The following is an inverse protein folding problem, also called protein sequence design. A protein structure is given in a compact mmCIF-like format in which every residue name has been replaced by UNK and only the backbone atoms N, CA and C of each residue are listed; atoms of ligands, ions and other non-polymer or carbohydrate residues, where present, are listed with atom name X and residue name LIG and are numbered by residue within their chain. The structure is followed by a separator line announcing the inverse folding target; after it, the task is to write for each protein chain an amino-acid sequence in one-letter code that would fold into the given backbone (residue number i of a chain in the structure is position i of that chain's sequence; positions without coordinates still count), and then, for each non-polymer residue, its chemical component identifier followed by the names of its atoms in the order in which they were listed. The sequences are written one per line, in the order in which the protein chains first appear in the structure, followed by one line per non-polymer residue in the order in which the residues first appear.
data_IF_500189330099
#
_entry.id   IF_500189330099
#
_cell.length_a   1.000
_cell.length_b   1.000
_cell.length_c   1.000
_cell.angle_alpha   90.00
_cell.angle_beta   90.00
_cell.angle_gamma   90.00
#
_symmetry.space_group_name_H-M   'P 1'
#
loop_
_entity.id
_entity.type
_entity.pdbx_description
1 polymer ?
#
# COMPACT_ATOMS: atom_id res chain seq x y z
N UNK A 1 9.58 1.75 -7.33
CA UNK A 1 8.54 1.67 -6.76
C UNK A 1 7.38 1.13 -7.74
N UNK A 2 7.11 -0.51 -7.92
CA UNK A 2 5.31 -0.38 -8.87
C UNK A 2 4.77 -1.05 -7.95
N UNK A 3 3.51 -0.47 -8.51
CA UNK A 3 2.27 -1.04 -7.93
C UNK A 3 1.25 -1.88 -8.76
N UNK A 4 0.50 -2.89 -8.36
CA UNK A 4 -0.14 -3.97 -8.91
C UNK A 4 -1.57 -4.48 -8.50
N UNK A 5 -2.43 -5.31 -9.07
CA UNK A 5 -3.67 -5.55 -8.32
C UNK A 5 -3.90 -6.92 -8.63
N UNK A 6 -4.23 -7.76 -8.02
CA UNK A 6 -5.35 -9.11 -8.36
C UNK A 6 -6.53 -9.15 -7.24
N UNK A 7 -7.27 -8.99 -7.80
CA UNK A 7 -8.88 -9.59 -7.16
C UNK A 7 -8.54 -8.65 -5.61
N UNK A 8 -8.74 -9.03 -4.67
CA UNK A 8 -8.71 -7.89 -3.37
C UNK A 8 -7.81 -7.50 -2.89
N UNK A 9 -6.09 -7.92 -3.95
CA UNK A 9 -4.74 -7.93 -3.37
C UNK A 9 -4.27 -6.33 -4.11
N UNK A 10 -3.66 -5.76 -3.37
CA UNK A 10 -2.62 -5.28 -3.72
C UNK A 10 -1.50 -5.50 -3.74
N UNK A 11 -0.33 -5.18 -4.86
CA UNK A 11 1.18 -5.95 -4.28
C UNK A 11 1.80 -4.72 -4.80
N UNK A 12 2.61 -4.40 -3.95
CA UNK A 12 3.47 -3.26 -4.27
C UNK A 12 5.27 -3.77 -3.96
N UNK A 13 5.79 -3.10 -5.18
CA UNK A 13 7.37 -3.27 -5.30
C UNK A 13 8.13 -2.52 -4.43
N UNK A 14 8.89 -2.16 -3.74
CA UNK A 14 10.19 -2.18 -3.05
C UNK A 14 11.35 -1.82 -3.52
N UNK A 15 12.26 -0.73 -3.54
CA UNK A 15 13.54 -1.45 -3.21
C UNK A 15 13.89 -2.68 -2.13
N UNK A 16 15.38 -3.19 -2.35
CA UNK A 16 15.80 -4.13 -1.27
C UNK A 16 15.02 -4.09 0.17
N UNK A 17 15.22 -4.93 0.98
CA UNK A 17 15.18 -4.45 2.03
C UNK A 17 13.78 -2.93 2.75
N UNK A 18 13.28 -2.73 1.91
CA UNK A 18 12.27 -1.42 1.83
C UNK A 18 10.83 -1.71 1.91
N UNK A 19 10.67 -3.43 2.58
CA UNK A 19 9.09 -3.56 2.47
C UNK A 19 8.44 -3.44 3.54
N UNK A 20 9.61 -3.71 4.76
CA UNK A 20 8.50 -3.27 6.27
C UNK A 20 8.77 -1.73 6.49
N UNK A 21 9.10 -1.33 6.19
CA UNK A 21 9.15 0.42 6.42
C UNK A 21 7.93 1.05 6.04
N UNK A 22 7.67 0.61 4.17
CA UNK A 22 6.33 0.78 3.69
C UNK A 22 4.96 0.27 4.06
N UNK A 23 5.11 -1.21 4.79
CA UNK A 23 3.72 -1.50 5.81
C UNK A 23 3.37 -1.12 6.59
N UNK A 24 4.56 -0.46 7.45
CA UNK A 24 4.30 0.50 8.39
C UNK A 24 3.86 1.62 8.44
N UNK A 25 4.07 2.06 7.20
CA UNK A 25 3.67 3.31 6.58
C UNK A 25 2.05 3.37 6.19
N UNK A 26 1.95 2.25 5.74
CA UNK A 26 0.60 1.98 5.41
C UNK A 26 -0.63 1.63 6.23
N UNK A 27 0.08 0.97 7.12
CA UNK A 27 -0.85 0.62 8.72
C UNK A 27 -1.18 1.11 9.50
N UNK A 28 -0.66 2.66 9.36
CA UNK A 28 -0.70 4.03 10.15
C UNK A 28 -1.85 4.64 9.39
N UNK A 29 -1.67 4.80 8.29
CA UNK A 29 -2.78 5.43 7.13
C UNK A 29 -3.98 4.84 7.10
N UNK A 30 -3.85 3.34 7.23
CA UNK A 30 -5.47 2.68 7.33
C UNK A 30 -6.03 3.09 8.55
N UNK A 31 -5.25 2.79 10.06
CA UNK A 31 -5.50 3.39 10.98
C UNK A 31 -5.63 5.08 10.77
N UNK A 32 -5.31 5.94 10.17
CA UNK A 32 -6.21 7.42 10.20
C UNK A 32 -7.39 7.70 9.60
N UNK A 33 -7.63 6.65 8.75
CA UNK A 33 -8.83 7.14 7.28
C UNK A 33 -8.39 7.43 6.49
N UNK A 34 -7.29 7.01 5.75
CA UNK A 34 -6.81 7.40 4.78
C UNK A 34 -6.95 6.38 3.36
N UNK A 35 -7.03 5.28 4.13
CA UNK A 35 -6.89 3.67 3.11
C UNK A 35 -7.77 2.84 3.79
N UNK A 36 -9.36 3.43 3.79
CA UNK A 36 -10.46 2.93 4.68
C UNK A 36 -10.32 1.35 4.46
N UNK A 37 -10.10 1.11 3.30
CA UNK A 37 -10.71 -0.38 1.84
C UNK A 37 -9.39 -1.88 2.33
N UNK A 38 -8.67 -1.19 3.17
CA UNK A 38 -7.36 -1.82 3.57
C UNK A 38 -8.33 -2.92 4.97
N UNK A 39 -7.57 -4.23 4.78
CA UNK A 39 -7.96 -4.84 5.73
C UNK A 39 -6.51 -4.69 6.42
N UNK A 40 -4.76 -5.32 6.04
CA UNK A 40 -3.93 -5.39 6.43
C UNK A 40 -3.02 -5.32 5.58
N UNK A 41 -1.68 -5.29 5.89
CA UNK A 41 -0.54 -5.95 5.11
C UNK A 41 0.38 -6.82 5.82
N UNK A 42 1.09 -7.19 4.71
CA UNK A 42 2.09 -8.50 4.78
C UNK A 42 3.74 -7.74 4.21
N UNK A 43 4.58 -7.85 4.59
CA UNK A 43 5.54 -7.55 4.27
C UNK A 43 6.91 -8.42 4.35
N UNK A 44 7.17 -8.41 2.83
CA UNK A 44 8.25 -9.41 2.27
C UNK A 44 9.55 -8.61 2.72
N UNK A 45 10.92 -8.72 1.55
CA UNK A 45 11.74 -8.26 1.85
C UNK A 45 11.62 -6.57 0.25
N UNK A 46 11.47 -6.56 -0.33
CA UNK A 46 11.37 -5.95 -1.43
C UNK A 46 9.55 -5.96 -1.84
N UNK A 47 9.01 -6.65 -1.29
CA UNK A 47 7.32 -6.67 -1.75
C UNK A 47 6.37 -7.05 -0.53
N UNK A 48 5.28 -5.78 -0.78
CA UNK A 48 4.18 -5.57 0.00
C UNK A 48 2.71 -6.14 -0.36
N UNK A 49 2.16 -7.09 0.24
CA UNK A 49 1.12 -7.26 0.18
C UNK A 49 0.09 -6.75 0.82
N UNK A 50 -0.81 -6.02 0.41
CA UNK A 50 -2.12 -5.29 1.30
C UNK A 50 -3.53 -6.21 0.45
N UNK A 51 -4.36 -5.83 1.53
CA UNK A 51 -5.28 -6.83 1.43
C UNK A 51 -6.74 -5.62 1.38
N UNK A 52 -7.94 -5.87 0.19
CA UNK A 52 -8.84 -5.12 0.77
C UNK A 52 -10.10 -5.62 1.47
N UNK A 53 -10.97 -5.31 1.87
CA UNK A 53 -12.24 -5.76 2.25
C UNK A 53 -13.32 -6.01 0.86
N UNK A 54 -13.20 -5.31 0.09
CA UNK A 54 -14.22 -6.01 -0.97
C UNK A 54 -13.20 -6.98 -1.59
N UNK A 55 -14.18 -8.15 -2.59
CA UNK A 55 -13.19 -9.32 -3.25
C UNK A 55 -12.64 -8.23 -4.65
N UNK A 56 -13.58 -7.49 -4.76
CA UNK A 56 -12.53 -6.67 -6.11
C UNK A 56 -11.95 -5.54 -5.91
N UNK A 57 -11.52 -4.91 -4.65
CA UNK A 57 -11.22 -3.84 -4.10
C UNK A 57 -9.82 -3.52 -4.45
N UNK A 58 -8.97 -4.81 -4.98
CA UNK A 58 -7.51 -4.94 -5.18
C UNK A 58 -6.99 -3.60 -5.90
N UNK A 59 -8.04 -3.02 -7.26
CA UNK A 59 -7.14 -1.79 -8.09
C UNK A 59 -7.66 -0.55 -7.58
N UNK A 60 -8.48 -0.44 -6.59
CA UNK A 60 -8.48 0.65 -6.19
C UNK A 60 -7.61 1.40 -4.71
N UNK A 61 -6.95 0.04 -4.18
CA UNK A 61 -6.13 0.29 -3.36
C UNK A 61 -4.96 0.33 -4.07
N UNK A 62 -4.53 0.10 -5.14
CA UNK A 62 -2.98 0.06 -5.58
C UNK A 62 -3.18 1.67 -6.09
N UNK A 63 -4.75 2.34 -6.85
CA UNK A 63 -4.70 3.58 -6.87
C UNK A 63 -4.32 4.31 -5.74
N UNK A 64 -4.51 4.29 -4.31
CA UNK A 64 -4.71 4.76 -3.18
C UNK A 64 -3.21 4.77 -2.96
N UNK A 65 -2.67 3.55 -2.65
CA UNK A 65 -1.37 3.49 -2.03
C UNK A 65 -0.09 4.45 -3.12
N UNK A 66 -0.30 4.36 -4.61
CA UNK A 66 0.08 5.28 -5.43
C UNK A 66 0.11 6.30 -5.14
N UNK A 67 -1.37 6.60 -5.00
CA UNK A 67 -1.40 8.72 -4.48
C UNK A 67 -0.98 9.06 -3.31
N UNK A 68 -0.82 7.86 -2.49
CA UNK A 68 -0.02 8.72 -1.25
C UNK A 68 1.30 8.35 -1.76
N UNK A 69 2.29 7.46 -2.04
CA UNK A 69 3.78 7.42 -2.40
C UNK A 69 3.41 8.91 -3.15
N UNK A 70 2.77 9.33 -4.05
CA UNK A 70 3.51 10.34 -5.16
C UNK A 70 3.40 12.18 -4.22
N UNK A 71 2.53 11.94 -3.17
CA UNK A 71 2.02 13.00 -2.50
C UNK A 71 2.81 13.05 -1.27
N UNK A 72 3.30 12.49 -0.69
CA UNK A 72 4.98 12.32 -0.06
C UNK A 72 5.93 12.87 -0.55
N UNK A 73 5.99 12.59 -1.83
CA UNK A 73 7.32 13.50 -2.34
C UNK A 73 6.62 15.08 -1.86
N UNK A 74 5.78 15.70 -2.30
CA UNK A 74 5.31 16.85 -2.42
C UNK A 74 5.52 17.59 -0.86
N UNK A 75 5.77 17.02 0.50
CA UNK A 75 6.00 17.58 1.78
C UNK A 75 7.16 17.84 2.49
N UNK A 76 8.26 17.01 1.73
CA UNK A 76 9.72 17.30 1.76
C UNK A 76 9.69 19.16 1.60
N UNK A 77 9.79 19.65 2.54
CA UNK A 77 10.32 21.27 2.63
C UNK A 77 10.71 21.31 3.85
#
# INVERSE_FOLDING_TARGET
MSVTASGNLAVVRTPPGGAQLLASAIDRNSLNGSIKSAIGTIAGDDTVLVVSKSANGGAELAKSITNYATSSKGKRK
#
